data_IF_593938958521
#
_entry.id   IF_593938958521
#
_cell.length_a   1.000
_cell.length_b   1.000
_cell.length_c   1.000
_cell.angle_alpha   90.00
_cell.angle_beta   90.00
_cell.angle_gamma   90.00
#
_symmetry.space_group_name_H-M   'P 1'
#
loop_
_entity.id
_entity.type
_entity.pdbx_description
1 polymer ?
#
# COMPACT_ATOMS: atom_id res chain seq x y z
N UNK A 1 -23.97 9.73 27.62
CA UNK A 1 -23.72 9.92 26.73
C UNK A 1 -22.38 9.54 26.03
N UNK A 2 -21.20 10.47 26.35
CA UNK A 2 -19.72 10.47 25.77
C UNK A 2 -19.08 8.72 25.89
N UNK A 3 -19.21 8.06 27.02
CA UNK A 3 -18.89 6.46 26.94
C UNK A 3 -19.59 6.22 26.04
N UNK A 4 -21.13 6.01 25.79
CA UNK A 4 -21.69 5.76 24.53
C UNK A 4 -20.94 5.89 22.90
N UNK A 5 -21.19 6.64 22.83
CA UNK A 5 -20.25 7.08 21.41
C UNK A 5 -18.89 6.93 21.18
N UNK A 6 -17.70 6.78 22.37
CA UNK A 6 -16.89 6.39 21.91
C UNK A 6 -16.51 4.82 22.42
N UNK A 7 -17.44 4.04 22.98
CA UNK A 7 -17.99 2.67 22.42
C UNK A 7 -18.17 2.46 21.07
N UNK A 8 -19.20 3.19 20.11
CA UNK A 8 -19.71 3.05 19.04
C UNK A 8 -18.40 3.30 17.91
N UNK A 9 -17.62 4.20 18.47
CA UNK A 9 -16.48 4.37 17.56
C UNK A 9 -15.12 3.68 17.24
N UNK A 10 -15.52 2.87 19.01
CA UNK A 10 -14.20 2.15 18.83
C UNK A 10 -14.84 0.56 18.12
N UNK A 11 -15.84 0.10 18.17
CA UNK A 11 -16.42 -0.90 17.98
C UNK A 11 -16.69 -0.85 15.84
N UNK A 12 -17.16 0.56 15.45
CA UNK A 12 -16.80 0.44 14.10
C UNK A 12 -15.47 0.44 13.32
N UNK A 13 -14.87 1.08 14.30
CA UNK A 13 -12.94 1.18 13.67
C UNK A 13 -12.30 -0.42 13.87
N UNK A 14 -12.63 -0.98 14.75
CA UNK A 14 -12.88 -2.44 14.55
C UNK A 14 -13.37 -3.35 13.97
N UNK A 15 -14.50 -3.45 13.16
CA UNK A 15 -15.43 -3.74 11.92
C UNK A 15 -14.51 -3.00 11.00
N UNK A 16 -14.25 -2.06 10.94
CA UNK A 16 -13.48 -1.76 9.42
C UNK A 16 -12.51 -2.06 9.64
N UNK A 17 -11.52 -2.40 11.08
CA UNK A 17 -9.86 -2.76 10.54
C UNK A 17 -10.32 -4.42 10.12
N UNK A 18 -11.30 -5.09 10.71
CA UNK A 18 -11.52 -6.72 10.25
C UNK A 18 -11.75 -7.09 9.17
N UNK A 19 -12.54 -5.97 8.50
CA UNK A 19 -13.04 -5.88 6.90
C UNK A 19 -11.93 -5.71 5.95
N UNK A 20 -10.49 -4.43 6.28
CA UNK A 20 -9.80 -4.24 5.53
C UNK A 20 -8.69 -5.37 5.24
N UNK A 21 -8.66 -5.95 6.45
CA UNK A 21 -7.31 -7.01 6.85
C UNK A 21 -8.13 -8.25 5.59
N UNK A 22 -9.63 -8.63 5.50
CA UNK A 22 -9.93 -9.25 4.91
C UNK A 22 -9.25 -8.67 3.15
N UNK A 23 -9.81 -7.59 3.24
CA UNK A 23 -9.80 -6.97 1.76
C UNK A 23 -8.10 -7.41 1.41
N UNK A 24 -7.29 -6.72 1.91
CA UNK A 24 -5.62 -6.44 1.65
C UNK A 24 -5.18 -8.04 1.67
N UNK A 25 -6.01 -9.07 2.42
CA UNK A 25 -5.77 -10.44 2.12
C UNK A 25 -5.94 -10.97 0.84
N UNK A 26 -6.90 -11.04 0.10
CA UNK A 26 -7.47 -10.74 -0.93
C UNK A 26 -6.83 -10.86 -2.07
N UNK A 27 -6.55 -9.43 -1.69
CA UNK A 27 -5.30 -8.53 -3.26
C UNK A 27 -4.18 -9.54 -3.47
N UNK A 28 -3.81 -9.73 -1.81
CA UNK A 28 -2.16 -10.44 -1.89
C UNK A 28 -2.31 -11.67 -2.35
N UNK A 29 -3.78 -12.82 -1.90
CA UNK A 29 -3.78 -14.06 -2.99
C UNK A 29 -3.85 -13.63 -4.22
N UNK A 30 -4.76 -12.54 -4.54
CA UNK A 30 -4.52 -12.01 -6.59
C UNK A 30 -3.67 -12.39 -7.34
N UNK A 31 -2.81 -11.50 -6.33
CA UNK A 31 -1.20 -11.28 -6.59
C UNK A 31 0.08 -12.61 -6.72
N UNK A 32 -0.80 -13.02 -5.82
CA UNK A 32 0.28 -14.44 -5.58
C UNK A 32 -0.29 -15.24 -6.62
N UNK A 33 -1.55 -15.38 -7.03
CA UNK A 33 -1.82 -16.15 -7.73
C UNK A 33 -1.55 -16.08 -9.24
N UNK A 34 -1.75 -15.17 -9.30
CA UNK A 34 -1.05 -14.15 -11.08
C UNK A 34 0.75 -14.46 -11.50
N UNK A 35 1.27 -14.28 -10.06
CA UNK A 35 2.75 -14.44 -10.07
C UNK A 35 2.84 -16.29 -10.36
N UNK A 36 2.46 -17.00 -9.47
CA UNK A 36 2.23 -18.35 -9.56
C UNK A 36 1.95 -18.97 -10.91
N UNK A 37 0.88 -18.62 -11.44
CA UNK A 37 0.67 -19.24 -12.64
C UNK A 37 1.62 -18.88 -13.95
N UNK A 38 2.19 -17.69 -13.78
CA UNK A 38 3.49 -17.63 -14.66
C UNK A 38 4.70 -17.91 -14.29
N UNK A 39 4.89 -18.66 -13.08
CA UNK A 39 6.19 -19.17 -12.44
C UNK A 39 7.22 -17.80 -12.24
N UNK A 40 6.62 -16.81 -11.97
CA UNK A 40 7.32 -16.05 -11.93
C UNK A 40 8.36 -15.86 -10.59
N UNK A 41 7.96 -16.54 -9.94
CA UNK A 41 8.64 -16.66 -7.95
C UNK A 41 10.31 -16.66 -8.48
N UNK A 42 10.89 -17.42 -9.31
CA UNK A 42 12.26 -17.76 -9.52
C UNK A 42 12.78 -16.29 -9.89
N UNK A 43 12.16 -15.14 -10.27
CA UNK A 43 12.54 -13.90 -11.06
C UNK A 43 12.50 -12.82 -10.13
N UNK A 44 11.46 -13.10 -9.38
CA UNK A 44 10.94 -11.99 -8.32
C UNK A 44 11.92 -12.63 -6.80
N UNK A 45 12.74 -12.52 -6.47
CA UNK A 45 13.98 -12.18 -5.63
C UNK A 45 13.61 -10.72 -4.62
N UNK A 46 14.37 -10.46 -3.45
CA UNK A 46 14.10 -9.52 -2.61
C UNK A 46 14.52 -8.38 -2.99
N UNK A 47 16.08 -8.21 -3.99
CA UNK A 47 16.76 -7.52 -4.68
C UNK A 47 16.18 -7.49 -5.73
N UNK A 48 15.56 -7.74 -6.74
CA UNK A 48 14.91 -7.88 -7.97
C UNK A 48 13.67 -7.09 -7.69
N UNK A 49 12.75 -7.43 -6.69
CA UNK A 49 11.61 -6.88 -6.33
C UNK A 49 11.84 -5.37 -6.33
N UNK A 50 12.54 -5.19 -5.23
CA UNK A 50 12.90 -3.96 -4.75
C UNK A 50 13.66 -2.91 -5.87
N UNK A 51 14.24 -3.63 -6.81
CA UNK A 51 14.51 -2.65 -8.30
C UNK A 51 13.47 -2.58 -8.67
N UNK A 52 12.21 -3.07 -9.30
CA UNK A 52 10.91 -2.91 -9.93
C UNK A 52 10.28 -1.71 -9.19
N UNK A 53 9.80 -1.99 -7.76
CA UNK A 53 9.62 -1.18 -6.88
C UNK A 53 10.17 0.49 -7.29
N UNK A 54 11.26 0.68 -7.82
CA UNK A 54 12.80 1.94 -8.05
C UNK A 54 11.56 2.06 -9.22
N UNK A 55 11.56 1.23 -10.02
CA UNK A 55 11.42 1.74 -11.62
C UNK A 55 10.13 1.92 -11.83
N UNK A 56 8.87 1.23 -10.96
CA UNK A 56 7.73 1.61 -11.42
C UNK A 56 7.25 3.24 -10.36
N UNK A 57 8.06 3.10 -9.54
CA UNK A 57 8.15 4.90 -9.15
C UNK A 57 8.37 5.82 -9.61
N UNK A 58 9.48 5.54 -10.64
CA UNK A 58 9.91 6.58 -11.63
C UNK A 58 8.97 7.02 -12.53
N UNK A 59 8.44 5.87 -12.94
CA UNK A 59 7.15 6.04 -13.95
C UNK A 59 6.14 6.72 -13.72
N UNK A 60 5.83 6.85 -12.37
CA UNK A 60 5.07 7.74 -11.79
C UNK A 60 5.22 8.52 -11.32
N UNK A 61 6.66 8.97 -11.31
CA UNK A 61 7.52 10.22 -11.78
C UNK A 61 7.19 11.23 -12.97
N UNK A 62 7.02 10.26 -14.08
CA UNK A 62 7.31 10.28 -15.17
C UNK A 62 5.78 10.87 -15.74
N UNK A 63 4.96 10.65 -15.12
CA UNK A 63 4.15 11.35 -15.52
C UNK A 63 3.71 13.11 -14.64
N UNK A 64 4.54 13.52 -13.98
CA UNK A 64 4.54 14.54 -13.61
C UNK A 64 5.81 15.30 -14.09
N UNK A 65 6.49 14.66 -14.75
CA UNK A 65 7.78 15.32 -15.34
C UNK A 65 7.39 16.24 -16.35
N UNK A 66 7.51 17.74 -15.95
CA UNK A 66 7.69 18.83 -16.66
C UNK A 66 6.40 19.51 -16.90
N UNK A 67 5.38 19.01 -15.78
CA UNK A 67 3.98 19.50 -15.84
C UNK A 67 3.79 19.93 -14.39
N UNK A 68 2.75 20.46 -14.16
CA UNK A 68 2.06 20.96 -12.84
C UNK A 68 1.13 19.30 -11.90
N UNK A 69 1.04 19.33 -10.85
CA UNK A 69 0.13 18.63 -10.40
C UNK A 69 -1.04 18.41 -11.22
N UNK A 70 -1.85 19.49 -11.23
CA UNK A 70 -3.16 19.84 -11.74
C UNK A 70 -2.90 18.92 -13.24
N UNK A 71 -2.10 19.76 -14.40
CA UNK A 71 -1.74 18.58 -15.23
C UNK A 71 -1.66 17.37 -15.22
N UNK A 72 -1.02 16.44 -14.35
CA UNK A 72 -0.73 15.11 -14.33
C UNK A 72 -1.19 14.48 -14.15
N UNK A 73 -2.54 14.97 -12.88
CA UNK A 73 -3.99 14.52 -12.42
C UNK A 73 -5.13 14.19 -13.52
N UNK A 74 -4.63 15.25 -14.94
CA UNK A 74 -5.37 14.65 -15.73
C UNK A 74 -5.44 12.88 -16.56
N UNK A 75 -4.26 12.69 -16.50
CA UNK A 75 -4.13 11.20 -16.77
C UNK A 75 -4.16 9.98 -15.82
N UNK A 76 -5.53 10.24 -14.89
CA UNK A 76 -6.04 9.14 -14.30
C UNK A 76 -6.21 7.55 -14.43
N UNK A 77 -6.06 7.50 -15.80
CA UNK A 77 -5.76 5.48 -15.99
C UNK A 77 -4.12 5.33 -15.80
N UNK A 78 -3.28 6.34 -16.37
CA UNK A 78 -1.74 5.87 -16.03
C UNK A 78 -1.59 6.46 -14.75
N UNK A 79 -2.02 7.05 -13.74
CA UNK A 79 -1.67 7.04 -12.44
C UNK A 79 -2.19 5.96 -11.89
N UNK A 80 -3.21 5.10 -12.10
CA UNK A 80 -3.42 4.12 -11.72
C UNK A 80 -2.95 3.05 -11.61
N UNK A 81 -2.12 2.63 -12.67
CA UNK A 81 -1.56 1.48 -12.87
C UNK A 81 -0.21 1.84 -12.30
N UNK A 82 0.19 3.05 -12.51
CA UNK A 82 1.99 3.44 -12.15
C UNK A 82 1.75 3.47 -10.20
N UNK A 83 0.62 3.83 -9.61
CA UNK A 83 0.79 3.35 -8.40
C UNK A 83 0.21 1.79 -7.98
N UNK A 84 -0.83 1.41 -9.03
CA UNK A 84 -1.11 0.09 -9.00
C UNK A 84 0.24 -0.63 -8.67
N UNK A 85 1.16 -0.81 -9.70
CA UNK A 85 2.74 -1.49 -9.97
C UNK A 85 3.18 -1.45 -8.78
N UNK A 86 3.54 -0.23 -8.20
CA UNK A 86 4.39 0.30 -6.92
C UNK A 86 3.86 -0.71 -5.91
N UNK A 87 2.39 -0.80 -5.99
CA UNK A 87 1.85 -1.50 -4.58
C UNK A 87 2.23 -3.11 -4.96
N UNK A 88 1.81 -3.53 -6.33
CA UNK A 88 1.90 -4.74 -6.59
C UNK A 88 3.10 -5.45 -6.06
N UNK A 89 4.37 -4.89 -6.73
CA UNK A 89 5.70 -5.45 -6.27
C UNK A 89 6.12 -4.87 -4.88
N UNK A 90 5.47 -3.98 -3.92
CA UNK A 90 5.75 -4.12 -2.66
C UNK A 90 4.77 -5.02 -1.92
N UNK A 91 4.00 -5.65 -2.55
CA UNK A 91 3.08 -6.44 -1.80
C UNK A 91 3.86 -8.16 -1.97
N UNK A 92 4.08 -8.00 -3.20
CA UNK A 92 5.07 -9.22 -3.77
C UNK A 92 6.10 -9.23 -2.69
N UNK A 93 7.10 -8.39 -2.12
CA UNK A 93 7.96 -8.04 -1.57
C UNK A 93 8.19 -8.70 0.05
N UNK A 94 6.91 -7.67 0.25
CA UNK A 94 6.18 -8.22 1.98
C UNK A 94 6.09 -9.92 1.59
N UNK A 95 5.26 -10.35 0.85
CA UNK A 95 4.75 -11.73 0.87
C UNK A 95 6.25 -12.50 0.59
N UNK A 96 7.50 -12.36 0.00
CA UNK A 96 8.58 -13.32 0.27
C UNK A 96 9.46 -12.89 1.82
N UNK A 97 9.23 -11.98 1.87
CA UNK A 97 10.02 -11.69 3.52
C UNK A 97 8.43 -12.52 4.69
N UNK A 98 7.61 -12.48 4.46
CA UNK A 98 6.72 -12.74 5.33
C UNK A 98 6.30 -11.66 6.49
N UNK A 99 6.07 -10.39 5.38
CA UNK A 99 5.54 -9.08 6.07
C UNK A 99 4.12 -9.47 6.09
N UNK A 100 3.01 -9.11 7.65
CA UNK A 100 1.74 -8.28 7.38
C UNK A 100 2.02 -7.04 7.33
N UNK A 101 1.28 -6.27 5.70
CA UNK A 101 1.46 -4.99 4.67
C UNK A 101 0.62 -4.26 6.08
N UNK A 102 -0.73 -4.80 6.49
CA UNK A 102 -1.41 -4.14 7.81
C UNK A 102 -0.45 -3.66 8.87
N UNK A 103 0.01 -4.38 9.66
CA UNK A 103 0.54 -4.93 10.75
C UNK A 103 2.33 -3.83 10.43
N UNK A 104 2.66 -4.09 9.32
CA UNK A 104 4.08 -3.08 9.09
C UNK A 104 3.58 -1.31 8.59
N UNK A 105 2.91 -1.43 8.37
CA UNK A 105 2.18 0.17 8.17
C UNK A 105 1.61 0.73 9.30
N UNK A 106 0.51 -0.02 10.24
CA UNK A 106 0.45 0.32 11.16
C UNK A 106 1.46 1.08 12.17
N UNK A 107 2.36 -0.15 12.23
CA UNK A 107 3.79 0.29 13.76
C UNK A 107 4.51 1.04 12.83
N UNK A 108 4.59 1.30 11.65
CA UNK A 108 5.23 2.66 10.84
C UNK A 108 4.24 4.18 11.07
N UNK A 109 2.73 4.12 10.85
CA UNK A 109 1.94 5.12 11.57
C UNK A 109 2.35 5.79 12.83
N UNK A 110 2.12 4.51 13.96
CA UNK A 110 2.63 4.85 14.90
C UNK A 110 4.07 5.54 15.51
N UNK A 111 4.74 4.93 14.57
CA UNK A 111 6.34 5.42 14.88
C UNK A 111 6.26 6.90 14.70
N UNK A 112 5.39 7.03 13.32
CA UNK A 112 5.40 8.33 12.73
C UNK A 112 4.87 9.87 13.46
N UNK A 113 3.71 9.20 14.17
CA UNK A 113 2.78 10.10 14.74
C UNK A 113 4.02 10.44 16.23
N UNK A 114 4.84 9.74 16.37
CA UNK A 114 5.76 10.01 17.65
C UNK A 114 6.72 10.83 17.01
N UNK A 115 7.22 10.33 16.34
CA UNK A 115 8.37 11.64 15.06
C UNK A 115 8.07 13.00 14.70
N UNK A 116 6.19 12.95 14.40
CA UNK A 116 5.38 13.87 14.22
C UNK A 116 4.29 14.10 14.63
N UNK A 117 4.33 14.85 15.44
CA UNK A 117 2.80 14.85 16.56
C UNK A 117 1.89 15.96 15.95
N UNK A 118 1.07 15.61 16.05
CA UNK A 118 -0.28 17.08 15.46
C UNK A 118 0.12 18.42 15.65
N UNK A 119 -0.47 18.96 15.18
CA UNK A 119 0.03 20.46 15.38
C UNK A 119 -0.95 21.21 16.61
N UNK A 120 -0.19 22.02 17.20
CA UNK A 120 -1.09 22.33 18.68
C UNK A 120 -2.11 23.40 17.89
N UNK A 121 -3.16 23.95 17.72
CA UNK A 121 -4.26 24.66 17.47
C UNK A 121 -4.37 24.96 18.69
#
# INVERSE_FOLDING_TARGET
MRFYIKMTRMNDRNEKRGKMMNDTQETMKKINKFRDERNWRPFHNEKDLALSISLEANELLEIYQWKTSEEGNLDQEHLKEEIADVLIYSYMLADNLGFDINEIIAEKLDKNAIKYPKPTK
#
